data_IF_374007036495
#
_entry.id   IF_374007036495
#
_cell.length_a   1.000
_cell.length_b   1.000
_cell.length_c   1.000
_cell.angle_alpha   90.00
_cell.angle_beta   90.00
_cell.angle_gamma   90.00
#
_symmetry.space_group_name_H-M   'P 1'
#
loop_
_entity.id
_entity.type
_entity.pdbx_description
1 polymer ?
#
# COMPACT_ATOMS: atom_id res chain seq x y z
N UNK A 1 -3.89 9.30 26.43
CA UNK A 1 -4.23 7.95 25.28
C UNK A 1 -5.80 7.45 25.38
N UNK A 2 -6.91 7.95 24.38
CA UNK A 2 -7.87 6.98 24.67
C UNK A 2 -7.84 5.76 24.81
N UNK A 3 -8.64 5.06 25.67
CA UNK A 3 -9.09 3.66 25.90
C UNK A 3 -10.08 3.36 24.60
N UNK A 4 -9.69 2.57 23.62
CA UNK A 4 -10.75 2.30 22.49
C UNK A 4 -11.09 0.81 22.93
N UNK A 5 -11.55 0.06 24.49
CA UNK A 5 -11.82 -1.05 24.64
C UNK A 5 -13.24 -0.89 24.67
N UNK A 6 -13.93 0.33 24.56
CA UNK A 6 -15.31 0.70 24.75
C UNK A 6 -15.69 0.60 23.25
N UNK A 7 -15.18 0.93 22.21
CA UNK A 7 -15.33 1.11 20.73
C UNK A 7 -16.05 -0.26 20.31
N UNK A 8 -17.23 -0.26 19.74
CA UNK A 8 -17.86 -1.06 19.43
C UNK A 8 -17.63 -2.16 18.36
N UNK A 9 -16.04 -1.71 17.68
CA UNK A 9 -15.68 -2.15 16.70
C UNK A 9 -14.12 -2.88 17.52
N UNK A 10 -13.54 -2.98 18.77
CA UNK A 10 -12.76 -3.43 19.61
C UNK A 10 -12.83 -4.84 19.75
N UNK A 11 -12.16 -5.47 19.28
CA UNK A 11 -11.75 -6.86 19.06
C UNK A 11 -12.66 -7.78 18.01
N UNK A 12 -13.65 -7.01 17.07
CA UNK A 12 -14.22 -7.44 15.78
C UNK A 12 -13.50 -7.32 14.82
N UNK A 13 -11.80 -7.34 14.79
CA UNK A 13 -10.92 -7.10 13.80
C UNK A 13 -11.04 -8.41 12.92
N UNK A 14 -10.98 -9.33 13.92
CA UNK A 14 -11.06 -10.85 13.08
C UNK A 14 -12.03 -11.55 12.50
N UNK A 15 -13.22 -10.65 12.77
CA UNK A 15 -14.18 -11.38 12.17
C UNK A 15 -14.03 -10.32 10.25
N UNK A 16 -13.79 -9.36 10.29
CA UNK A 16 -13.41 -8.46 8.87
C UNK A 16 -11.86 -8.93 8.20
N UNK A 17 -11.13 -9.67 9.17
CA UNK A 17 -10.17 -10.06 8.25
C UNK A 17 -9.87 -11.42 7.63
N UNK A 18 -10.77 -12.21 8.23
CA UNK A 18 -11.09 -13.53 7.83
C UNK A 18 -11.83 -13.54 6.31
N UNK A 19 -12.69 -12.94 6.20
CA UNK A 19 -13.92 -13.12 5.55
C UNK A 19 -14.80 -11.89 4.90
N UNK A 20 -14.44 -10.85 5.81
CA UNK A 20 -15.44 -9.51 5.18
C UNK A 20 -15.39 -8.82 4.34
N UNK A 21 -16.35 -7.88 3.65
CA UNK A 21 -16.17 -7.22 2.35
C UNK A 21 -14.84 -6.35 2.03
N UNK A 22 -14.59 -5.96 3.18
CA UNK A 22 -12.99 -5.33 2.99
C UNK A 22 -11.70 -6.24 2.34
N UNK A 23 -12.03 -7.03 2.69
CA UNK A 23 -10.90 -8.27 2.04
C UNK A 23 -10.77 -8.22 0.30
N UNK A 24 -12.03 -8.13 -0.20
CA UNK A 24 -12.13 -7.83 -1.59
C UNK A 24 -11.91 -6.77 -2.34
N UNK A 25 -11.40 -5.63 -1.32
CA UNK A 25 -10.87 -4.26 -2.01
C UNK A 25 -9.00 -4.59 -1.22
N UNK A 26 -9.02 -5.07 0.05
CA UNK A 26 -7.62 -5.40 0.56
C UNK A 26 -7.46 -6.58 1.14
N UNK A 27 -7.35 -7.25 0.22
CA UNK A 27 -6.74 -8.85 0.74
C UNK A 27 -5.16 -8.83 1.71
N UNK A 28 -5.40 -9.90 2.58
CA UNK A 28 -4.89 -10.26 3.51
C UNK A 28 -3.49 -10.03 2.99
N UNK A 29 -3.20 -11.15 1.78
CA UNK A 29 -2.14 -11.46 1.19
C UNK A 29 -2.06 -10.84 -0.11
N UNK A 30 -1.57 -9.53 -0.44
CA UNK A 30 -1.38 -8.79 -1.72
C UNK A 30 -0.18 -9.97 -2.54
N UNK A 31 -0.37 -9.42 -3.66
CA UNK A 31 1.09 -9.95 -4.50
C UNK A 31 1.96 -9.45 -3.96
N UNK A 32 3.18 -10.03 -4.61
CA UNK A 32 4.65 -9.30 -4.31
C UNK A 32 5.03 -7.70 -4.47
N UNK A 33 4.37 -7.32 -5.25
CA UNK A 33 4.44 -6.05 -5.67
C UNK A 33 3.84 -4.98 -4.92
N UNK A 34 3.13 -5.15 -4.52
CA UNK A 34 1.92 -4.37 -4.11
C UNK A 34 2.21 -4.58 -2.39
N UNK A 35 3.24 -5.53 -2.27
CA UNK A 35 3.57 -5.95 -0.83
C UNK A 35 4.36 -4.83 -0.38
N UNK A 36 5.28 -4.75 -1.43
CA UNK A 36 6.72 -3.78 -1.42
C UNK A 36 6.70 -1.99 -1.58
N UNK A 37 5.37 -2.13 -2.09
CA UNK A 37 5.54 -0.62 -2.96
C UNK A 37 5.23 0.19 -1.35
N UNK A 38 5.96 1.20 -1.43
CA UNK A 38 5.75 2.58 -1.08
C UNK A 38 6.04 4.15 -1.79
N UNK A 39 5.13 4.81 -1.30
CA UNK A 39 5.04 6.50 -2.16
C UNK A 39 4.81 7.17 -0.78
N UNK A 40 5.63 8.22 -1.10
CA UNK A 40 5.56 9.38 0.00
C UNK A 40 3.79 10.26 -0.58
N UNK A 41 4.34 11.30 -0.05
CA UNK A 41 3.02 12.22 0.05
C UNK A 41 3.59 13.22 -1.31
N UNK A 42 1.99 13.55 -1.89
CA UNK A 42 3.11 13.98 -3.37
C UNK A 42 2.12 15.69 -3.52
N UNK A 43 2.22 16.29 -4.64
CA UNK A 43 1.92 17.75 -4.94
C UNK A 43 0.44 17.60 -4.62
N UNK A 44 -0.52 16.79 -4.30
CA UNK A 44 -1.65 17.05 -3.98
C UNK A 44 -2.10 17.74 -2.85
N UNK A 45 -0.58 17.66 -1.97
CA UNK A 45 -0.80 17.50 -0.13
C UNK A 45 0.43 18.07 0.51
N UNK A 46 1.65 17.96 -0.12
CA UNK A 46 3.53 18.36 0.06
C UNK A 46 3.44 19.29 -0.71
N UNK A 47 3.78 20.57 0.06
CA UNK A 47 4.32 21.73 -0.62
C UNK A 47 5.89 21.71 -1.31
N UNK A 48 6.60 20.69 -1.03
CA UNK A 48 8.15 20.30 -2.07
C UNK A 48 7.94 19.35 -2.65
N UNK A 49 6.30 18.74 -3.41
CA UNK A 49 6.58 17.25 -4.08
C UNK A 49 7.13 18.12 -5.40
N UNK A 50 7.52 17.61 -6.58
CA UNK A 50 8.13 17.98 -7.68
C UNK A 50 7.20 16.83 -8.43
N UNK A 51 6.52 15.80 -8.25
CA UNK A 51 5.63 15.24 -8.92
C UNK A 51 4.78 14.14 -7.92
N UNK A 52 3.78 13.57 -9.02
CA UNK A 52 2.99 12.66 -8.37
C UNK A 52 3.51 11.45 -7.84
N UNK A 53 2.54 10.84 -6.82
CA UNK A 53 3.34 9.41 -6.44
C UNK A 53 2.25 8.51 -6.23
N UNK A 54 0.99 8.74 -5.07
CA UNK A 54 0.36 7.85 -5.08
C UNK A 54 -0.34 7.07 -6.19
N UNK A 55 -1.05 7.76 -6.72
CA UNK A 55 -1.92 7.00 -7.73
C UNK A 55 -1.23 6.49 -9.22
N UNK A 56 0.48 7.34 -9.57
CA UNK A 56 1.17 7.06 -10.47
C UNK A 56 1.63 5.72 -9.92
N UNK A 57 1.91 5.42 -9.06
CA UNK A 57 2.22 4.10 -8.46
C UNK A 57 1.33 2.92 -8.45
N UNK A 58 0.01 3.70 -7.97
CA UNK A 58 -1.04 2.29 -7.92
C UNK A 58 -1.39 1.92 -9.19
N UNK A 59 -1.48 3.07 -10.31
CA UNK A 59 -1.49 3.07 -11.69
C UNK A 59 -0.47 1.60 -12.32
N UNK A 60 0.67 1.51 -11.85
CA UNK A 60 2.00 1.13 -12.62
C UNK A 60 2.13 0.23 -11.27
N UNK A 61 1.73 -0.54 -10.42
CA UNK A 61 1.63 -1.95 -9.54
C UNK A 61 0.59 -2.42 -10.21
N UNK A 62 -0.99 -1.86 -10.80
CA UNK A 62 -1.92 -2.53 -12.05
C UNK A 62 -1.42 -3.27 -13.21
N UNK A 63 -0.49 -2.06 -13.55
CA UNK A 63 -0.10 -2.30 -15.25
C UNK A 63 0.86 -3.94 -14.87
N UNK A 64 1.81 -3.66 -14.14
CA UNK A 64 2.53 -4.76 -13.77
C UNK A 64 2.42 -6.01 -13.30
N UNK A 65 1.49 -6.05 -12.39
CA UNK A 65 0.62 -7.28 -12.03
C UNK A 65 0.03 -7.76 -13.23
N UNK A 66 -0.20 -6.98 -14.04
CA UNK A 66 -1.07 -7.86 -15.53
C UNK A 66 -0.01 -7.92 -16.62
N UNK A 67 1.20 -7.45 -16.45
CA UNK A 67 2.10 -7.99 -17.64
C UNK A 67 3.36 -8.82 -16.94
N UNK A 68 3.31 -9.12 -15.95
CA UNK A 68 4.65 -9.62 -15.46
C UNK A 68 4.67 -10.56 -14.90
N UNK A 69 5.35 -11.60 -15.03
CA UNK A 69 5.43 -13.27 -14.45
C UNK A 69 6.28 -12.81 -14.16
N UNK A 70 6.23 -13.50 -12.36
CA UNK A 70 7.10 -13.79 -11.78
C UNK A 70 7.32 -15.25 -11.06
N UNK A 71 8.56 -15.50 -10.95
CA UNK A 71 9.31 -17.08 -10.66
C UNK A 71 8.53 -17.08 -8.87
N UNK A 72 7.85 -18.39 -8.51
CA UNK A 72 7.38 -18.52 -7.36
C UNK A 72 7.68 -18.49 -6.04
N UNK A 73 9.33 -18.22 -6.10
CA UNK A 73 10.18 -17.88 -4.78
C UNK A 73 10.43 -16.48 -4.53
N UNK A 74 9.92 -15.64 -5.50
CA UNK A 74 9.40 -14.13 -5.11
C UNK A 74 8.57 -13.88 -4.12
N UNK A 75 9.19 -13.90 -3.09
CA UNK A 75 7.94 -13.29 -2.02
C UNK A 75 7.86 -11.58 -1.91
N UNK A 76 8.70 -10.71 -2.16
CA UNK A 76 8.74 -9.05 -2.08
C UNK A 76 9.63 -8.68 -2.29
N UNK A 77 8.89 -7.54 -3.80
CA UNK A 77 9.61 -6.60 -5.06
C UNK A 77 9.84 -5.41 -4.08
N UNK A 78 10.36 -4.71 -3.30
CA UNK A 78 9.92 -3.43 -2.64
C UNK A 78 10.68 -2.39 -4.30
N UNK A 79 9.25 -1.54 -3.87
CA UNK A 79 9.38 -0.40 -5.32
C UNK A 79 8.62 1.30 -4.43
N UNK A 80 9.74 2.02 -4.52
CA UNK A 80 9.99 3.29 -3.69
C UNK A 80 9.23 4.43 -4.68
N UNK A 81 8.61 4.82 -4.65
CA UNK A 81 8.54 6.23 -5.67
C UNK A 81 8.51 7.29 -4.40
N UNK A 82 9.42 8.52 -4.60
CA UNK A 82 9.41 9.49 -4.02
C UNK A 82 9.28 10.85 -5.24
N UNK A 83 8.52 11.50 -4.99
CA UNK A 83 7.81 12.94 -5.23
C UNK A 83 9.01 14.09 -5.19
N UNK A 84 10.35 13.69 -4.42
CA UNK A 84 11.21 14.55 -4.38
C UNK A 84 13.02 13.55 -4.66
N UNK A 85 13.94 14.24 -4.53
CA UNK A 85 15.30 14.19 -4.09
C UNK A 85 15.65 13.66 -3.02
N UNK A 86 14.67 14.39 -1.73
CA UNK A 86 14.90 13.37 -0.70
C UNK A 86 13.83 12.56 0.24
N UNK A 87 14.70 11.14 -0.05
CA UNK A 87 13.25 10.13 0.31
C UNK A 87 12.57 10.49 1.27
N UNK A 88 11.46 10.35 1.43
CA UNK A 88 10.76 10.33 1.83
C UNK A 88 10.27 8.69 2.58
N UNK A 89 9.68 8.32 1.83
CA UNK A 89 9.30 7.30 1.12
C UNK A 89 10.49 5.78 1.46
N UNK A 90 11.72 6.08 2.20
CA UNK A 90 12.44 5.39 3.02
C UNK A 90 12.83 4.22 2.59
N UNK A 91 13.67 4.40 1.50
CA UNK A 91 14.69 2.82 0.30
C UNK A 91 15.25 2.23 1.40
#
# INVERSE_FOLDING_TARGET
MRNISDDPLYGKAAEFVEAGPLLETYPAEPNSFERGAMACTETEFCSIALTETKARLARMLRWVNENVELPDDVGTIKMHSSGVPRTADRR
#
